data_IF_286451018302
#
_entry.id   IF_286451018302
#
_cell.length_a   1.000
_cell.length_b   1.000
_cell.length_c   1.000
_cell.angle_alpha   90.00
_cell.angle_beta   90.00
_cell.angle_gamma   90.00
#
_symmetry.space_group_name_H-M   'P 1'
#
loop_
_entity.id
_entity.type
_entity.pdbx_description
1 polymer ?
#
# COMPACT_ATOMS: atom_id res chain seq x y z
N UNK A 1 13.47 -14.21 -23.08
CA UNK A 1 13.34 -13.66 -25.07
C UNK A 1 14.15 -11.94 -24.18
N UNK A 2 15.51 -12.25 -24.73
CA UNK A 2 16.35 -10.78 -24.02
C UNK A 2 16.08 -9.41 -25.38
N UNK A 3 15.71 -8.31 -24.65
CA UNK A 3 15.19 -7.23 -25.50
C UNK A 3 16.33 -6.58 -26.55
N UNK A 4 17.23 -7.29 -26.84
CA UNK A 4 18.60 -6.73 -26.94
C UNK A 4 18.88 -7.85 -28.58
N UNK A 5 18.99 -9.02 -28.88
CA UNK A 5 19.40 -9.50 -29.95
C UNK A 5 18.00 -9.59 -30.64
N UNK A 6 17.15 -8.81 -30.51
CA UNK A 6 15.57 -9.77 -31.77
C UNK A 6 15.79 -7.81 -32.79
N UNK A 7 16.28 -7.05 -32.62
CA UNK A 7 15.39 -5.54 -32.82
C UNK A 7 16.63 -4.44 -33.06
N UNK A 8 17.11 -4.66 -34.58
CA UNK A 8 18.45 -3.35 -34.84
C UNK A 8 17.09 -2.45 -35.55
N UNK A 9 17.64 -1.29 -35.02
CA UNK A 9 17.28 0.12 -35.85
C UNK A 9 15.66 0.26 -36.09
N UNK A 10 14.93 0.67 -35.40
CA UNK A 10 13.60 1.71 -35.78
C UNK A 10 13.42 2.62 -34.53
N UNK A 11 13.00 3.50 -35.33
CA UNK A 11 12.30 4.87 -34.80
C UNK A 11 11.50 4.74 -33.59
N UNK A 12 10.33 4.35 -33.50
CA UNK A 12 9.60 3.56 -32.69
C UNK A 12 10.34 2.66 -31.44
N UNK A 13 11.29 2.07 -31.30
CA UNK A 13 12.34 1.72 -29.95
C UNK A 13 12.76 2.83 -29.03
N UNK A 14 12.94 4.10 -29.96
CA UNK A 14 13.55 4.89 -28.69
C UNK A 14 12.86 5.49 -28.09
N UNK A 15 11.32 5.55 -28.55
CA UNK A 15 10.38 6.33 -27.96
C UNK A 15 10.51 4.96 -26.92
N UNK A 16 10.16 4.04 -26.92
CA UNK A 16 9.52 3.24 -25.90
C UNK A 16 11.37 3.24 -24.55
N UNK A 17 12.10 3.47 -25.28
CA UNK A 17 13.43 3.34 -24.22
C UNK A 17 13.54 4.29 -23.88
N UNK A 18 13.23 5.51 -23.82
CA UNK A 18 12.51 6.75 -23.46
C UNK A 18 11.28 7.06 -22.38
N UNK A 19 10.21 6.67 -22.76
CA UNK A 19 9.28 5.87 -22.37
C UNK A 19 8.94 5.71 -21.02
N UNK A 20 9.78 4.08 -21.20
CA UNK A 20 9.71 3.15 -19.92
C UNK A 20 10.61 4.11 -18.44
N UNK A 21 11.88 4.77 -18.83
CA UNK A 21 11.89 4.53 -17.53
C UNK A 21 11.10 5.93 -16.72
N UNK A 22 10.74 7.12 -17.67
CA UNK A 22 10.05 8.19 -17.48
C UNK A 22 8.64 7.69 -16.65
N UNK A 23 8.13 6.63 -17.02
CA UNK A 23 6.86 6.27 -16.27
C UNK A 23 6.56 5.16 -15.47
N UNK A 24 7.91 4.61 -15.25
CA UNK A 24 7.99 3.86 -14.07
C UNK A 24 8.81 4.73 -12.78
N UNK A 25 9.44 5.88 -13.31
CA UNK A 25 9.98 7.10 -12.33
C UNK A 25 8.67 7.64 -12.09
N UNK A 26 7.70 8.10 -12.26
CA UNK A 26 6.36 8.67 -12.06
C UNK A 26 5.46 7.75 -11.36
N UNK A 27 5.17 6.28 -11.96
CA UNK A 27 4.85 5.59 -10.99
C UNK A 27 5.38 5.78 -9.13
N UNK A 28 6.85 5.58 -9.27
CA UNK A 28 7.76 5.53 -8.07
C UNK A 28 7.19 6.78 -7.27
N UNK A 29 7.41 7.68 -8.23
CA UNK A 29 6.93 9.35 -7.09
C UNK A 29 6.01 9.84 -6.92
N UNK A 30 5.41 9.45 -7.51
CA UNK A 30 3.67 9.52 -7.18
C UNK A 30 3.03 8.34 -5.72
N UNK A 31 3.63 6.98 -6.04
CA UNK A 31 3.67 6.40 -5.23
C UNK A 31 4.01 6.12 -4.02
N UNK A 32 5.27 6.64 -3.96
CA UNK A 32 6.20 7.25 -2.71
C UNK A 32 5.28 8.04 -1.56
N UNK A 33 5.08 9.43 -2.41
CA UNK A 33 5.04 10.45 -2.02
C UNK A 33 3.42 10.41 -1.65
N UNK A 34 2.57 9.71 -2.57
CA UNK A 34 1.16 9.20 -2.08
C UNK A 34 0.66 8.04 -0.82
N UNK A 35 1.31 7.24 -0.85
CA UNK A 35 1.28 6.35 0.13
C UNK A 35 2.17 6.36 1.59
N UNK A 36 2.91 7.18 1.73
CA UNK A 36 3.57 8.34 2.87
C UNK A 36 3.09 9.02 3.25
N UNK A 37 1.87 10.11 2.84
CA UNK A 37 1.11 10.97 3.04
C UNK A 37 -0.39 10.09 3.49
N UNK A 38 -0.54 8.60 3.29
CA UNK A 38 -1.92 7.86 3.75
C UNK A 38 -1.53 7.63 4.79
N UNK A 39 -0.32 6.88 4.92
CA UNK A 39 0.54 6.57 6.27
C UNK A 39 0.62 7.04 7.52
N UNK A 40 1.42 8.63 6.29
CA UNK A 40 1.67 9.65 7.66
C UNK A 40 -0.06 10.42 8.31
N UNK A 41 -1.11 10.29 7.31
CA UNK A 41 -2.70 10.57 7.80
C UNK A 41 -3.07 9.83 8.85
N UNK A 42 -2.96 8.44 8.38
CA UNK A 42 -3.52 7.33 9.54
C UNK A 42 -2.72 7.42 10.93
N UNK A 43 -1.34 7.37 11.07
CA UNK A 43 -0.61 7.41 12.05
C UNK A 43 -1.24 8.28 13.10
N UNK A 44 -1.29 9.49 12.62
CA UNK A 44 -1.54 11.07 13.10
C UNK A 44 -3.05 10.85 13.85
N UNK A 45 -4.27 10.50 12.87
CA UNK A 45 -5.18 9.97 13.59
C UNK A 45 -5.45 8.73 14.52
N UNK A 46 -4.60 7.53 14.48
CA UNK A 46 -5.04 6.92 15.02
C UNK A 46 -5.03 6.84 16.75
N UNK A 47 -4.34 8.23 17.11
CA UNK A 47 -4.21 8.37 17.98
C UNK A 47 -5.79 9.23 18.89
N UNK A 48 -6.65 9.41 18.20
CA UNK A 48 -8.15 9.44 18.52
C UNK A 48 -9.07 7.98 18.20
N UNK A 49 -8.54 7.04 17.99
CA UNK A 49 -9.11 5.49 18.10
C UNK A 49 -8.89 4.84 17.24
N UNK A 50 -8.81 3.78 17.01
CA UNK A 50 -8.25 2.93 16.04
C UNK A 50 -9.36 2.06 15.02
N UNK A 51 -9.95 2.81 13.72
CA UNK A 51 -11.10 2.43 12.99
C UNK A 51 -10.94 1.43 12.33
N UNK A 52 -11.35 0.16 12.67
CA UNK A 52 -10.67 -1.49 11.74
C UNK A 52 -10.76 -0.74 9.99
N UNK A 53 -11.72 0.24 9.34
CA UNK A 53 -11.33 0.48 8.27
C UNK A 53 -9.69 0.94 7.77
N UNK A 54 -9.56 2.16 9.08
CA UNK A 54 -7.61 2.74 9.14
C UNK A 54 -7.08 1.83 9.09
N UNK A 55 -7.35 0.25 9.40
CA UNK A 55 -6.27 -0.63 9.63
C UNK A 55 -5.94 -1.32 8.60
N UNK A 56 -7.10 -1.49 7.86
CA UNK A 56 -6.74 -2.18 6.13
C UNK A 56 -6.24 -1.09 5.28
N UNK A 57 -7.12 0.47 5.45
CA UNK A 57 -6.36 0.87 4.47
C UNK A 57 -4.57 1.09 4.76
N UNK A 58 -4.39 0.78 5.96
CA UNK A 58 -2.78 1.74 6.70
C UNK A 58 -2.22 0.06 5.90
N UNK A 59 -2.76 -1.30 6.34
CA UNK A 59 -2.20 -2.61 5.66
C UNK A 59 -2.04 -2.24 4.01
N UNK A 60 -2.93 -1.73 3.20
CA UNK A 60 -2.84 -1.67 1.99
C UNK A 60 -1.96 -0.57 1.50
N UNK A 61 -1.63 0.67 2.36
CA UNK A 61 -0.60 1.81 1.66
C UNK A 61 0.63 1.18 2.10
N UNK A 62 0.89 -0.17 2.95
CA UNK A 62 1.91 -0.46 3.71
C UNK A 62 2.80 -1.42 2.43
N UNK A 63 1.48 -2.17 2.28
CA UNK A 63 2.10 -2.96 0.80
C UNK A 63 2.35 -2.13 -0.06
N UNK A 64 1.52 -1.49 -0.97
CA UNK A 64 1.78 -0.67 -2.03
C UNK A 64 3.28 0.01 -1.40
N UNK A 65 3.49 0.93 -0.95
CA UNK A 65 4.45 1.78 -0.22
C UNK A 65 6.17 0.66 -0.28
N UNK A 66 6.00 -0.57 0.18
CA UNK A 66 7.03 -1.88 -0.03
C UNK A 66 7.46 -1.80 -1.67
N UNK A 67 6.09 -2.43 -2.09
CA UNK A 67 5.68 -2.34 -3.29
C UNK A 67 7.03 -1.51 -4.34
N UNK A 68 6.21 -0.25 -4.58
CA UNK A 68 6.93 0.66 -4.77
C UNK A 68 8.44 1.20 -4.72
N UNK A 69 8.78 0.93 -3.21
CA UNK A 69 10.11 1.10 -3.01
C UNK A 69 11.06 0.03 -3.21
N UNK A 70 10.51 -1.47 -3.67
CA UNK A 70 11.44 -2.82 -3.69
C UNK A 70 11.39 -3.19 -4.86
N UNK A 71 10.16 -3.08 -5.28
CA UNK A 71 10.22 -3.64 -6.69
C UNK A 71 10.21 -2.63 -7.93
N UNK A 72 9.54 -1.61 -8.00
CA UNK A 72 8.85 -0.93 -8.76
C UNK A 72 11.05 -0.39 -10.02
N UNK A 73 11.94 -0.26 -9.00
CA UNK A 73 12.97 0.27 -9.38
C UNK A 73 13.97 -0.97 -10.08
N UNK A 74 13.94 -2.10 -9.30
CA UNK A 74 14.27 -3.02 -10.06
C UNK A 74 13.68 -3.84 -11.14
N UNK A 75 12.23 -3.23 -11.28
CA UNK A 75 11.54 -3.74 -12.41
C UNK A 75 11.64 -3.31 -13.55
N UNK A 76 12.27 -1.98 -13.59
CA UNK A 76 12.32 -0.94 -14.05
C UNK A 76 13.79 -0.92 -15.29
N UNK A 77 14.47 -1.62 -14.54
CA UNK A 77 15.74 -1.82 -14.99
C UNK A 77 16.08 -3.34 -16.12
N UNK A 78 14.87 -4.24 -15.82
CA UNK A 78 14.38 -5.37 -16.89
C UNK A 78 13.81 -4.89 -18.07
N UNK A 79 13.37 -3.30 -18.04
CA UNK A 79 13.09 -3.10 -19.49
C UNK A 79 14.24 -2.11 -19.81
N UNK A 80 14.97 -1.47 -19.17
CA UNK A 80 16.07 -0.41 -19.52
C UNK A 80 17.19 -0.35 -20.00
N UNK A 81 17.71 -1.87 -19.01
CA UNK A 81 19.23 -2.29 -19.02
C UNK A 81 19.12 -4.04 -20.05
N UNK A 82 20.35 -4.06 -20.19
CA UNK A 82 20.63 -4.85 -21.31
C UNK A 82 20.89 -6.25 -20.41
N UNK A 83 20.82 -6.62 -19.40
CA UNK A 83 20.47 -7.71 -18.48
C UNK A 83 20.46 -7.19 -17.03
N UNK A 84 20.40 -8.42 -16.21
CA UNK A 84 20.07 -8.56 -14.57
C UNK A 84 21.43 -8.43 -14.28
N UNK A 85 21.63 -7.24 -13.48
CA UNK A 85 22.70 -7.17 -12.92
C UNK A 85 23.15 -7.40 -11.15
N UNK A 86 21.78 -7.47 -10.57
CA UNK A 86 21.81 -7.71 -9.16
C UNK A 86 21.84 -8.78 -9.04
N UNK A 87 22.27 -10.07 -9.71
CA UNK A 87 22.40 -11.09 -9.16
C UNK A 87 20.83 -12.35 -8.78
N UNK A 88 21.38 -13.69 -8.45
CA UNK A 88 20.14 -14.28 -8.77
C UNK A 88 19.40 -14.66 -7.31
N UNK A 89 19.99 -13.82 -6.16
CA UNK A 89 19.22 -13.41 -4.58
C UNK A 89 18.15 -12.52 -5.36
N UNK A 90 18.58 -11.26 -5.89
CA UNK A 90 17.51 -10.25 -5.75
C UNK A 90 16.64 -10.61 -7.13
N UNK A 91 17.36 -11.38 -8.18
CA UNK A 91 16.22 -11.83 -8.85
C UNK A 91 14.99 -12.42 -8.47
N UNK A 92 15.24 -13.37 -7.69
CA UNK A 92 13.99 -14.27 -6.91
C UNK A 92 12.86 -13.15 -6.02
N UNK A 93 13.80 -12.94 -5.33
CA UNK A 93 13.05 -12.01 -4.03
C UNK A 93 11.98 -10.95 -4.82
N UNK A 94 12.84 -10.32 -5.50
CA UNK A 94 11.75 -8.90 -6.27
C UNK A 94 10.47 -9.20 -6.75
N UNK A 95 10.83 -10.66 -7.95
CA UNK A 95 9.80 -11.43 -8.24
C UNK A 95 8.58 -11.95 -6.99
N UNK A 96 9.34 -12.30 -5.86
CA UNK A 96 8.22 -13.08 -4.90
C UNK A 96 7.53 -11.71 -4.32
N UNK A 97 8.73 -10.87 -4.32
CA UNK A 97 7.85 -9.46 -3.39
C UNK A 97 6.41 -8.75 -4.52
N UNK A 98 6.77 -9.08 -5.89
CA UNK A 98 5.52 -8.29 -6.56
C UNK A 98 4.22 -9.50 -6.46
N UNK A 99 4.51 -10.38 -6.56
CA UNK A 99 3.46 -11.38 -6.45
C UNK A 99 3.13 -11.66 -4.85
N UNK A 100 3.93 -11.41 -3.56
CA UNK A 100 3.48 -11.36 -2.32
C UNK A 100 2.51 -10.24 -2.27
N UNK A 101 2.88 -8.79 -2.44
CA UNK A 101 1.91 -7.53 -2.61
C UNK A 101 0.58 -7.77 -3.36
N UNK A 102 1.13 -8.32 -4.67
CA UNK A 102 -0.35 -8.08 -5.24
C UNK A 102 -1.43 -9.11 -4.70
N UNK A 103 -1.12 -10.36 -4.39
CA UNK A 103 -2.00 -11.11 -3.32
C UNK A 103 -2.54 -10.33 -2.14
N UNK A 104 -1.33 -10.19 -1.35
CA UNK A 104 -2.04 -8.83 0.24
C UNK A 104 -2.75 -8.05 -0.28
N UNK A 105 -2.70 -7.56 -1.25
CA UNK A 105 -4.03 -5.89 -1.76
C UNK A 105 -4.96 -6.43 -2.49
N UNK A 106 -4.86 -7.58 -3.07
CA UNK A 106 -6.12 -8.50 -3.68
C UNK A 106 -6.98 -8.94 -2.80
N UNK A 107 -6.60 -9.91 -2.04
CA UNK A 107 -7.12 -10.58 -0.58
C UNK A 107 -7.31 -9.32 0.54
N UNK A 108 -6.68 -8.18 0.99
CA UNK A 108 -6.99 -6.86 1.80
C UNK A 108 -8.47 -6.27 1.04
N UNK A 109 -8.13 -5.93 -0.34
CA UNK A 109 -9.94 -5.35 -0.97
C UNK A 109 -10.93 -6.61 -1.18
N UNK A 110 -10.75 -7.43 -1.08
CA UNK A 110 -11.70 -8.25 -1.01
C UNK A 110 -12.47 -8.24 0.42
N UNK A 111 -11.60 -8.25 1.52
CA UNK A 111 -11.83 -8.47 2.92
C UNK A 111 -12.75 -7.25 3.53
N UNK A 112 -12.02 -6.33 2.92
CA UNK A 112 -12.69 -4.71 3.10
C UNK A 112 -14.27 -4.36 2.29
N UNK A 113 -13.99 -5.41 1.19
CA UNK A 113 -15.50 -5.45 0.81
C UNK A 113 -16.63 -6.19 1.39
N UNK A 114 -16.12 -7.15 2.02
CA UNK A 114 -16.78 -8.01 3.02
C UNK A 114 -17.26 -7.44 4.21
N UNK A 115 -16.24 -6.92 5.06
CA UNK A 115 -16.34 -5.45 5.96
C UNK A 115 -17.77 -4.91 5.78
N UNK A 116 -17.21 -3.75 4.26
CA UNK A 116 -17.90 -2.94 4.30
C UNK A 116 -19.70 -3.75 3.93
N UNK A 117 -19.64 -4.26 3.56
CA UNK A 117 -21.14 -5.19 3.14
C UNK A 117 -21.51 -5.31 4.89
N UNK A 118 -20.90 -6.00 5.61
CA UNK A 118 -21.10 -6.58 7.01
C UNK A 118 -21.27 -5.37 7.87
N UNK A 119 -21.55 -4.39 7.42
CA UNK A 119 -21.39 -2.93 8.31
C UNK A 119 -22.49 -1.86 7.73
N UNK A 120 -23.15 -2.62 6.44
CA UNK A 120 -24.07 -2.03 6.08
C UNK A 120 -25.35 -2.80 6.43
N UNK A 121 -25.37 -4.08 6.10
CA UNK A 121 -26.32 -4.87 6.09
C UNK A 121 -26.57 -5.38 7.59
N UNK A 122 -25.84 -5.55 8.20
CA UNK A 122 -25.96 -5.96 9.85
C UNK A 122 -25.22 -5.04 10.97
N UNK A 123 -25.93 -4.05 11.12
CA UNK A 123 -25.25 -2.80 11.88
C UNK A 123 -24.69 -3.55 13.12
N UNK A 124 -25.39 -4.23 13.52
CA UNK A 124 -25.55 -4.63 15.47
C UNK A 124 -24.31 -5.85 15.68
N UNK A 125 -24.47 -6.80 14.51
CA UNK A 125 -23.20 -8.19 13.99
C UNK A 125 -22.21 -7.68 13.80
N UNK A 126 -21.90 -6.62 13.38
CA UNK A 126 -20.60 -6.27 12.67
C UNK A 126 -19.91 -5.58 14.01
N UNK A 127 -20.81 -4.46 14.72
CA UNK A 127 -20.22 -4.05 15.89
C UNK A 127 -19.13 -5.11 16.70
N UNK A 128 -20.09 -6.11 17.12
CA UNK A 128 -19.26 -7.57 17.86
C UNK A 128 -18.56 -7.81 16.98
N UNK A 129 -18.40 -7.80 15.60
CA UNK A 129 -17.16 -8.29 14.89
C UNK A 129 -15.70 -7.89 14.21
N UNK A 130 -16.29 -6.56 14.10
CA UNK A 130 -15.23 -5.21 13.86
C UNK A 130 -14.22 -4.66 15.14
N UNK A 131 -13.75 -5.90 15.94
CA UNK A 131 -12.61 -5.54 16.93
C UNK A 131 -11.61 -5.01 15.99
N UNK A 132 -10.11 -4.30 17.39
CA UNK A 132 -8.73 -4.35 16.87
C UNK A 132 -8.34 -5.41 16.46
N UNK A 133 -9.07 -6.54 17.73
CA UNK A 133 -8.35 -7.89 17.48
C UNK A 133 -8.78 -9.06 15.76
N UNK A 134 -10.16 -8.57 15.51
CA UNK A 134 -10.68 -9.32 14.39
C UNK A 134 -9.51 -8.38 12.96
N UNK A 135 -9.77 -7.49 13.46
CA UNK A 135 -8.43 -6.75 12.16
C UNK A 135 -7.17 -6.89 11.84
N UNK A 136 -6.78 -7.40 13.23
CA UNK A 136 -5.17 -7.83 13.25
C UNK A 136 -5.13 -9.51 12.96
N UNK A 137 -6.03 -10.37 13.15
CA UNK A 137 -6.20 -11.34 13.28
C UNK A 137 -6.59 -11.79 11.62
N UNK A 138 -7.21 -10.65 10.67
CA UNK A 138 -7.88 -11.13 9.22
C UNK A 138 -6.47 -10.37 8.52
N UNK A 139 -5.57 -9.73 8.92
CA UNK A 139 -4.34 -9.20 8.65
C UNK A 139 -2.95 -10.17 8.45
N UNK A 140 -3.06 -11.45 9.18
CA UNK A 140 -2.36 -12.52 9.40
C UNK A 140 -2.93 -13.40 8.71
N UNK A 141 -3.85 -13.39 8.23
CA UNK A 141 -4.43 -14.23 7.30
C UNK A 141 -4.09 -13.78 6.08
N UNK A 142 -4.61 -12.84 5.70
CA UNK A 142 -3.99 -12.32 4.58
C UNK A 142 -2.54 -12.30 4.07
N UNK A 143 -1.53 -12.24 4.95
CA UNK A 143 -0.20 -12.34 4.71
C UNK A 143 0.19 -13.52 4.55
N UNK A 144 -0.29 -14.24 5.15
CA UNK A 144 0.04 -16.25 5.21
C UNK A 144 -0.18 -16.34 4.10
N UNK A 145 -1.62 -16.11 3.94
CA UNK A 145 -2.27 -16.71 2.21
C UNK A 145 -1.19 -16.05 1.43
N UNK A 146 -1.07 -14.80 1.54
CA UNK A 146 -0.03 -14.12 0.42
C UNK A 146 1.24 -14.72 -0.01
N UNK A 147 1.77 -15.10 1.15
CA UNK A 147 3.19 -15.86 1.05
C UNK A 147 2.70 -17.05 0.69
N UNK A 148 2.10 -17.82 1.60
CA UNK A 148 1.70 -19.42 0.41
C UNK A 148 1.64 -19.69 -0.95
N UNK A 149 0.69 -18.60 -1.57
CA UNK A 149 0.63 -18.46 -3.07
C UNK A 149 1.87 -17.91 -4.00
N UNK A 150 2.46 -16.76 -3.18
CA UNK A 150 3.27 -16.23 -4.11
C UNK A 150 4.70 -17.34 -3.37
N UNK A 151 5.09 -18.40 -2.40
CA UNK A 151 6.43 -18.86 -2.50
C UNK A 151 6.80 -19.63 -3.26
N UNK A 152 5.96 -20.58 -4.59
CA UNK A 152 6.25 -20.91 -5.65
C UNK A 152 7.05 -20.08 -6.74
N UNK A 153 7.24 -18.66 -6.44
CA UNK A 153 7.82 -17.90 -7.50
C UNK A 153 9.27 -17.79 -6.93
N UNK A 154 9.52 -17.95 -6.04
CA UNK A 154 10.96 -18.09 -5.52
C UNK A 154 11.49 -19.06 -6.28
N UNK A 155 11.47 -20.00 -6.58
CA UNK A 155 11.56 -21.70 -7.68
C UNK A 155 11.50 -21.19 -9.13
N UNK A 156 10.22 -20.50 -9.36
CA UNK A 156 9.49 -19.88 -10.53
C UNK A 156 11.04 -19.11 -11.65
N UNK A 157 11.15 -18.02 -10.74
CA UNK A 157 12.03 -17.32 -11.06
C UNK A 157 13.67 -17.84 -11.40
N UNK A 158 14.50 -18.17 -12.29
CA UNK A 158 15.66 -17.99 -12.21
C UNK A 158 16.28 -17.11 -13.24
N UNK A 159 17.83 -17.02 -12.56
CA UNK A 159 19.03 -16.24 -13.54
C UNK A 159 19.91 -17.29 -14.48
N UNK A 160 19.50 -16.78 -15.99
CA UNK A 160 19.85 -17.32 -16.96
C UNK A 160 21.17 -16.81 -18.05
N UNK A 161 22.11 -16.99 -18.60
CA UNK A 161 23.10 -16.80 -18.78
C UNK A 161 22.69 -17.04 -20.79
N UNK A 162 22.36 -15.32 -21.27
CA UNK A 162 21.94 -15.33 -22.73
C UNK A 162 23.02 -14.58 -23.14
N UNK A 163 23.88 -15.18 -24.27
CA UNK A 163 24.85 -14.98 -25.01
C UNK A 163 25.78 -13.89 -24.09
N UNK A 164 26.46 -12.55 -24.16
CA UNK A 164 27.20 -12.14 -22.90
C UNK A 164 26.89 -11.64 -21.62
N UNK A 165 25.40 -11.63 -21.29
CA UNK A 165 24.21 -10.49 -19.94
C UNK A 165 23.40 -11.97 -19.55
N UNK A 166 23.28 -11.83 -18.41
CA UNK A 166 22.54 -12.83 -17.62
C UNK A 166 21.24 -12.29 -17.83
N UNK A 167 19.93 -12.55 -18.02
CA UNK A 167 18.59 -12.06 -17.91
C UNK A 167 17.82 -13.08 -16.72
N UNK A 168 17.14 -12.12 -15.50
CA UNK A 168 15.69 -13.12 -14.73
C UNK A 168 14.69 -13.30 -15.57
N UNK A 169 14.11 -14.71 -15.56
CA UNK A 169 12.93 -15.00 -16.43
C UNK A 169 12.38 -16.03 -15.74
N UNK A 170 11.09 -16.49 -15.92
CA UNK A 170 10.44 -17.96 -16.06
C UNK A 170 11.15 -19.01 -16.21
N UNK A 171 11.73 -19.82 -15.28
CA UNK A 171 12.21 -21.12 -15.83
C UNK A 171 11.98 -22.28 -15.55
N UNK A 172 10.18 -22.03 -15.05
CA UNK A 172 9.28 -23.43 -15.17
C UNK A 172 8.98 -22.96 -16.61
N UNK A 173 8.96 -24.70 -17.16
CA UNK A 173 7.85 -24.70 -18.36
C UNK A 173 7.35 -25.66 -18.52
N UNK A 174 6.09 -25.74 -19.95
CA UNK A 174 5.02 -26.63 -20.09
C UNK A 174 4.06 -26.34 -18.59
N UNK A 175 3.71 -27.20 -18.53
CA UNK A 175 2.55 -27.50 -17.25
C UNK A 175 2.61 -26.94 -16.44
N UNK A 176 3.82 -26.63 -15.44
CA UNK A 176 4.47 -26.60 -14.30
C UNK A 176 3.87 -24.65 -14.41
N UNK A 177 4.31 -23.92 -15.14
CA UNK A 177 4.26 -22.73 -15.37
C UNK A 177 2.59 -22.36 -15.62
N UNK A 178 1.96 -23.13 -16.57
CA UNK A 178 0.59 -23.46 -16.86
C UNK A 178 -0.30 -22.85 -15.49
N UNK A 179 0.43 -23.87 -14.78
CA UNK A 179 -0.43 -24.18 -13.29
C UNK A 179 -0.50 -23.11 -12.62
N UNK A 180 0.88 -22.44 -12.25
CA UNK A 180 1.29 -21.52 -11.63
C UNK A 180 0.63 -20.00 -12.20
N UNK A 181 1.01 -19.44 -13.34
CA UNK A 181 0.32 -18.53 -13.78
C UNK A 181 -1.51 -18.24 -13.50
N UNK A 182 -1.89 -19.82 -14.32
CA UNK A 182 -3.75 -19.58 -14.16
C UNK A 182 -3.89 -19.59 -12.46
N UNK A 183 -3.39 -20.44 -11.83
CA UNK A 183 -3.52 -20.45 -10.11
C UNK A 183 -3.68 -18.94 -9.73
N UNK A 184 -2.79 -18.00 -10.31
CA UNK A 184 -2.57 -16.86 -9.80
C UNK A 184 -3.67 -15.90 -10.73
N UNK A 185 -3.97 -16.15 -11.55
CA UNK A 185 -5.16 -15.50 -12.36
C UNK A 185 -6.58 -16.04 -11.23
N UNK A 186 -6.80 -17.03 -11.25
CA UNK A 186 -8.09 -17.50 -10.25
C UNK A 186 -7.82 -16.78 -9.13
N UNK A 187 -6.93 -17.58 -8.16
CA UNK A 187 -7.16 -16.90 -6.42
C UNK A 187 -6.44 -15.66 -6.76
N UNK A 188 -5.43 -14.93 -7.26
CA UNK A 188 -5.23 -13.56 -7.19
C UNK A 188 -6.19 -12.45 -7.91
N UNK A 189 -6.74 -12.71 -8.83
CA UNK A 189 -7.52 -11.67 -9.63
C UNK A 189 -9.02 -12.01 -9.42
N UNK A 190 -9.81 -13.44 -9.83
CA UNK A 190 -10.78 -13.46 -10.15
C UNK A 190 -11.61 -14.03 -8.66
N UNK A 191 -11.51 -14.36 -7.94
CA UNK A 191 -11.88 -15.22 -6.54
C UNK A 191 -11.92 -13.81 -5.93
N UNK A 192 -10.81 -12.85 -5.66
CA UNK A 192 -11.29 -11.55 -5.00
C UNK A 192 -12.18 -10.52 -5.99
N UNK A 193 -12.09 -10.52 -7.50
CA UNK A 193 -13.22 -9.51 -8.17
C UNK A 193 -14.72 -10.30 -8.16
N UNK A 194 -15.31 -11.47 -8.04
CA UNK A 194 -16.14 -12.13 -7.54
C UNK A 194 -16.65 -11.60 -6.16
N UNK A 195 -16.08 -11.78 -4.80
CA UNK A 195 -16.65 -11.62 -4.16
C UNK A 195 -16.94 -10.20 -3.68
N UNK A 196 -15.74 -9.59 -4.72
CA UNK A 196 -15.87 -7.66 -4.55
C UNK A 196 -17.31 -7.31 -4.88
N UNK A 197 -17.54 -8.17 -6.33
CA UNK A 197 -18.59 -7.79 -7.12
C UNK A 197 -20.01 -8.22 -6.34
N UNK A 198 -20.07 -9.13 -5.86
CA UNK A 198 -21.64 -10.01 -5.30
C UNK A 198 -21.21 -9.23 -3.94
N UNK A 199 -20.21 -8.67 -3.44
CA UNK A 199 -20.43 -7.73 -2.16
C UNK A 199 -21.11 -6.19 -2.26
N UNK A 200 -20.58 -6.03 -3.39
CA UNK A 200 -21.20 -4.38 -3.71
C UNK A 200 -22.55 -4.62 -4.08
N UNK A 201 -22.52 -5.20 -5.12
CA UNK A 201 -23.92 -5.39 -5.74
C UNK A 201 -24.62 -5.57 -4.97
N UNK A 202 -24.66 -6.52 -3.79
CA UNK A 202 -25.62 -6.61 -2.64
C UNK A 202 -25.40 -5.44 -1.97
N UNK A 203 -24.58 -5.10 -1.87
CA UNK A 203 -24.92 -3.50 -0.68
C UNK A 203 -25.19 -2.46 -1.58
N UNK A 204 -24.86 -2.07 -2.39
CA UNK A 204 -25.66 -1.33 -3.51
C UNK A 204 -27.40 -1.81 -3.36
N UNK A 205 -27.98 -2.89 -3.91
CA UNK A 205 -29.15 -2.86 -3.99
C UNK A 205 -29.70 -2.89 -2.54
N UNK A 206 -29.29 -3.01 -1.25
CA UNK A 206 -29.62 -3.08 -0.20
C UNK A 206 -30.08 -1.76 -0.15
N UNK A 207 -28.90 -0.49 -0.40
CA UNK A 207 -29.46 0.91 -0.22
C UNK A 207 -30.31 1.56 -0.84
N UNK A 208 -30.37 0.76 -1.98
CA UNK A 208 -31.45 1.14 -3.36
C UNK A 208 -32.99 1.10 -2.37
N UNK A 209 -32.51 -0.31 -1.93
CA UNK A 209 -34.38 -0.95 -1.45
C UNK A 209 -34.72 -0.24 0.42
N UNK A 210 -33.69 0.34 0.68
CA UNK A 210 -33.67 0.80 2.01
C UNK A 210 -33.74 2.60 2.11
N UNK A 211 -33.38 3.24 0.79
CA UNK A 211 -33.32 4.70 1.14
C UNK A 211 -34.92 4.99 0.37
N UNK A 212 -35.82 5.09 0.81
CA UNK A 212 -36.78 5.75 0.33
C UNK A 212 -36.85 7.37 -0.21
N UNK A 213 -36.81 7.34 -1.29
CA UNK A 213 -36.29 9.10 -2.18
C UNK A 213 -37.09 10.16 -1.73
N UNK A 214 -37.48 9.98 -0.53
CA UNK A 214 -38.70 10.75 0.53
C UNK A 214 -37.66 10.96 2.03
N UNK A 215 -37.22 10.30 2.19
CA UNK A 215 -36.54 10.15 3.46
C UNK A 215 -34.77 10.58 3.83
N UNK A 216 -34.77 11.78 4.62
CA UNK A 216 -33.26 12.26 4.70
C UNK A 216 -32.33 11.23 5.13
N UNK A 217 -31.77 11.23 4.22
CA UNK A 217 -30.66 9.67 4.98
C UNK A 217 -29.49 10.39 5.95
N UNK A 218 -29.78 10.13 7.12
CA UNK A 218 -28.81 10.26 8.34
C UNK A 218 -27.90 10.42 8.06
N UNK A 219 -27.20 11.27 9.02
CA UNK A 219 -25.67 12.04 8.38
C UNK A 219 -24.85 11.09 8.70
N UNK A 220 -24.89 10.08 9.62
CA UNK A 220 -24.30 8.50 9.93
C UNK A 220 -24.10 7.84 8.90
N UNK A 221 -25.15 7.65 8.16
CA UNK A 221 -25.34 6.55 6.57
C UNK A 221 -24.66 7.29 5.37
N UNK A 222 -24.86 8.93 5.60
CA UNK A 222 -24.10 9.46 4.61
C UNK A 222 -22.85 9.31 4.63
N UNK A 223 -22.13 10.08 5.76
CA UNK A 223 -20.65 8.97 5.85
C UNK A 223 -20.06 7.74 5.84
N UNK A 224 -20.80 6.70 6.18
CA UNK A 224 -20.79 5.13 5.81
C UNK A 224 -20.57 4.89 4.09
N UNK A 225 -21.59 5.80 3.83
CA UNK A 225 -21.50 5.47 1.76
C UNK A 225 -20.60 6.09 1.36
N UNK A 226 -19.70 7.31 2.10
CA UNK A 226 -19.00 7.76 1.08
C UNK A 226 -17.94 6.75 1.10
N UNK A 227 -17.59 6.30 2.30
CA UNK A 227 -16.41 5.56 2.54
C UNK A 227 -16.39 4.48 1.84
N UNK A 228 -17.86 3.75 1.41
CA UNK A 228 -18.13 2.76 0.78
C UNK A 228 -17.45 3.16 -0.60
N UNK A 229 -18.22 4.10 -1.03
CA UNK A 229 -17.52 4.77 -2.36
C UNK A 229 -16.67 4.53 -2.74
N UNK A 230 -15.45 5.04 -2.04
CA UNK A 230 -14.09 5.43 -2.18
C UNK A 230 -13.40 3.85 -2.15
N UNK A 231 -13.91 2.74 -1.36
CA UNK A 231 -13.87 1.80 -1.56
C UNK A 231 -13.89 0.92 -2.77
N UNK A 232 -15.46 1.39 -3.29
CA UNK A 232 -15.42 0.89 -4.75
C UNK A 232 -14.75 1.33 -5.59
N UNK A 233 -14.40 2.39 -5.62
CA UNK A 233 -13.74 2.92 -6.73
C UNK A 233 -12.42 2.51 -6.96
N UNK A 234 -11.79 2.14 -5.53
CA UNK A 234 -10.64 1.37 -5.49
C UNK A 234 -10.37 0.06 -5.56
N UNK A 235 -11.59 -0.44 -6.22
CA UNK A 235 -11.23 -1.99 -5.70
C UNK A 235 -11.57 -2.07 -7.48
N UNK A 236 -12.50 -1.46 -8.39
CA UNK A 236 -12.64 -0.95 -9.37
C UNK A 236 -11.26 -0.62 -10.67
N UNK A 237 -10.71 -0.03 -9.83
CA UNK A 237 -9.31 0.31 -10.48
C UNK A 237 -8.39 -0.70 -10.42
N UNK A 238 -8.33 -1.75 -9.03
CA UNK A 238 -7.60 -2.83 -9.06
C UNK A 238 -7.61 -3.74 -10.35
N UNK A 239 -9.58 -4.06 -10.25
CA UNK A 239 -9.87 -4.90 -11.66
C UNK A 239 -9.19 -4.73 -12.62
N UNK A 240 -9.24 -3.40 -12.86
CA UNK A 240 -9.26 -2.34 -14.46
C UNK A 240 -7.11 -2.43 -14.75
N UNK A 241 -6.96 -2.35 -13.62
CA UNK A 241 -4.85 -2.68 -13.41
C UNK A 241 -4.44 -3.61 -14.04
N UNK A 242 -5.17 -4.64 -13.51
CA UNK A 242 -4.55 -6.13 -13.20
C UNK A 242 -4.93 -6.72 -14.25
N UNK A 243 -5.92 -6.26 -14.82
CA UNK A 243 -6.95 -7.58 -16.14
C UNK A 243 -5.96 -7.28 -17.71
N UNK A 244 -5.34 -5.91 -17.98
CA UNK A 244 -4.34 -6.32 -19.30
C UNK A 244 -3.16 -7.22 -18.86
N UNK A 245 -2.73 -7.06 -17.55
CA UNK A 245 -1.57 -8.20 -16.82
C UNK A 245 -2.15 -9.30 -17.71
N UNK A 246 -3.26 -10.32 -16.60
CA UNK A 246 -3.48 -11.29 -16.74
C UNK A 246 -3.85 -11.63 -18.07
N UNK A 247 -4.45 -10.64 -18.73
CA UNK A 247 -4.60 -10.94 -20.12
C UNK A 247 -3.38 -11.30 -21.06
N UNK A 248 -2.71 -10.59 -21.15
CA UNK A 248 -1.58 -10.74 -21.86
C UNK A 248 -1.07 -11.99 -21.19
N UNK A 249 -0.79 -12.83 -20.00
CA UNK A 249 -0.09 -13.55 -19.76
C UNK A 249 -0.80 -15.19 -19.93
N UNK A 250 -2.30 -14.68 -19.57
CA UNK A 250 -3.04 -16.23 -20.62
C UNK A 250 -2.77 -16.28 -21.98
N UNK A 251 -3.15 -15.08 -22.27
CA UNK A 251 -2.39 -14.89 -24.46
C UNK A 251 -1.43 -15.97 -24.24
N UNK A 252 -0.29 -15.26 -23.77
CA UNK A 252 1.05 -15.80 -24.20
C UNK A 252 1.20 -17.60 -24.27
N UNK A 253 0.46 -17.94 -22.72
CA UNK A 253 0.58 -18.96 -22.10
C UNK A 253 -0.40 -20.58 -23.09
N UNK A 254 -1.66 -19.85 -23.57
CA UNK A 254 -2.86 -20.77 -23.84
C UNK A 254 -3.45 -20.06 -25.57
N UNK A 255 -2.51 -18.87 -25.80
CA UNK A 255 -2.44 -18.69 -27.48
C UNK A 255 -1.60 -18.55 -28.47
N UNK A 256 -1.45 -18.02 -29.56
CA UNK A 256 -0.74 -17.43 -30.61
C UNK A 256 0.09 -16.28 -30.16
N UNK A 257 0.97 -16.31 -29.54
CA UNK A 257 1.20 -15.14 -28.91
C UNK A 257 2.72 -14.69 -29.79
N UNK A 258 2.52 -14.18 -31.16
CA UNK A 258 3.62 -13.21 -32.02
C UNK A 258 4.19 -12.54 -31.31
N UNK A 259 5.68 -12.58 -31.78
CA UNK A 259 6.67 -11.93 -31.14
C UNK A 259 7.05 -10.89 -31.91
N UNK A 260 6.18 -9.71 -31.86
CA UNK A 260 6.51 -8.43 -32.55
C UNK A 260 6.33 -7.10 -31.64
N UNK A 261 6.17 -5.83 -32.34
CA UNK A 261 6.44 -4.63 -31.62
C UNK A 261 4.94 -4.09 -30.70
N UNK A 262 4.14 -5.10 -31.48
CA UNK A 262 2.47 -4.82 -30.95
C UNK A 262 2.29 -5.54 -29.45
N UNK A 263 2.85 -6.85 -29.56
CA UNK A 263 2.71 -7.90 -28.59
C UNK A 263 3.50 -7.20 -27.61
N UNK A 264 4.88 -6.89 -27.68
CA UNK A 264 5.39 -6.39 -26.78
C UNK A 264 5.28 -4.78 -25.76
N UNK A 265 4.65 -4.10 -26.82
CA UNK A 265 3.97 -2.42 -26.59
C UNK A 265 2.74 -3.15 -25.10
N UNK A 266 2.35 -4.47 -26.09
CA UNK A 266 0.81 -4.79 -25.36
C UNK A 266 1.31 -5.43 -23.70
N UNK A 267 2.32 -6.39 -23.51
CA UNK A 267 2.84 -7.06 -22.74
C UNK A 267 3.42 -5.47 -21.40
N UNK A 268 4.04 -4.75 -22.16
CA UNK A 268 4.94 -3.37 -21.72
C UNK A 268 3.44 -2.67 -20.93
N UNK A 269 2.62 -2.23 -21.40
CA UNK A 269 1.34 -1.65 -21.12
C UNK A 269 0.45 -2.25 -19.90
N UNK A 270 0.53 -3.52 -20.07
CA UNK A 270 -0.58 -3.99 -19.08
C UNK A 270 0.75 -3.96 -17.64
N UNK A 271 1.72 -3.92 -17.66
CA UNK A 271 2.84 -4.12 -16.80
C UNK A 271 2.91 -2.92 -15.81
N UNK A 272 2.79 -1.69 -17.38
CA UNK A 272 2.65 -0.64 -16.37
C UNK A 272 1.44 -0.05 -15.67
N UNK A 273 0.35 -0.68 -16.44
CA UNK A 273 -0.95 -0.81 -15.62
C UNK A 273 -1.18 -1.32 -14.19
N UNK A 274 -0.53 -2.49 -14.57
CA UNK A 274 -0.10 -2.97 -13.32
C UNK A 274 -0.07 -2.36 -11.76
N UNK A 275 1.36 -1.91 -12.15
CA UNK A 275 2.13 -1.52 -10.98
C UNK A 275 1.43 -0.12 -10.96
N UNK A 276 0.66 0.80 -11.69
CA UNK A 276 0.34 2.38 -11.39
C UNK A 276 -1.14 1.99 -10.18
N UNK A 277 -1.53 0.50 -10.30
CA UNK A 277 -2.78 0.40 -9.24
C UNK A 277 -2.06 0.68 -7.64
N UNK A 278 -0.51 0.73 -7.61
CA UNK A 278 -0.02 1.06 -5.94
C UNK A 278 0.01 2.71 -6.29
N UNK A 279 -0.12 3.37 -6.61
CA UNK A 279 0.13 4.88 -6.96
C UNK A 279 -1.28 5.32 -6.84
N UNK A 280 -2.05 4.72 -7.99
CA UNK A 280 -3.43 5.31 -7.96
C UNK A 280 -4.38 5.61 -6.53
N UNK A 281 -4.00 4.56 -5.39
CA UNK A 281 -5.33 4.44 -4.38
C UNK A 281 -4.94 5.78 -3.68
N UNK A 282 -3.77 6.39 -3.09
CA UNK A 282 -3.52 7.64 -2.34
C UNK A 282 -4.53 8.92 -3.30
N UNK A 283 -4.67 8.82 -4.88
CA UNK A 283 -5.57 9.92 -5.31
C UNK A 283 -6.98 9.38 -5.71
N UNK A 284 -7.45 8.75 -5.51
CA UNK A 284 -8.84 7.93 -5.13
C UNK A 284 -8.61 8.96 -3.88
N UNK A 285 -7.90 8.56 -2.76
CA UNK A 285 -8.36 8.56 -1.37
C UNK A 285 -8.38 10.44 -1.31
N UNK A 286 -7.56 11.24 -1.92
CA UNK A 286 -7.31 12.76 -2.12
C UNK A 286 -8.63 13.32 -2.87
N UNK A 287 -9.42 12.53 -3.76
CA UNK A 287 -10.17 12.84 -4.56
C UNK A 287 -11.68 12.83 -3.98
N UNK A 288 -11.70 11.63 -3.11
CA UNK A 288 -13.18 10.73 -2.47
C UNK A 288 -13.32 11.13 -1.13
N UNK A 289 -12.39 11.06 -0.77
CA UNK A 289 -12.44 11.22 0.94
C UNK A 289 -12.13 12.82 1.35
N UNK A 290 -13.31 13.45 2.05
CA UNK A 290 -13.05 14.50 2.86
C UNK A 290 -11.96 14.59 4.21
N UNK A 291 -12.48 12.83 4.67
CA UNK A 291 -11.10 13.27 5.59
C UNK A 291 -9.61 13.05 5.50
N UNK A 292 -9.44 12.06 4.17
CA UNK A 292 -8.13 12.08 4.12
C UNK A 292 -7.76 13.65 3.64
N UNK A 293 -8.49 13.94 2.53
CA UNK A 293 -8.12 15.34 2.05
C UNK A 293 -7.60 16.80 3.18
N UNK A 294 -8.76 16.58 3.94
CA UNK A 294 -8.16 17.30 5.76
C UNK A 294 -7.25 17.04 6.51
N UNK A 295 -6.29 15.59 6.41
CA UNK A 295 -5.43 15.32 6.80
C UNK A 295 -4.08 15.75 6.28
N UNK A 296 -4.40 15.17 4.62
CA UNK A 296 -2.96 15.63 3.84
C UNK A 296 -2.89 17.02 3.67
N UNK A 297 -3.87 17.83 3.82
CA UNK A 297 -4.01 19.76 3.84
C UNK A 297 -3.23 19.58 5.58
N UNK A 298 -3.25 18.76 6.36
CA UNK A 298 -2.89 19.35 7.87
C UNK A 298 -1.17 18.75 7.61
N UNK A 299 -0.90 17.86 7.14
CA UNK A 299 0.18 17.41 6.96
C UNK A 299 1.30 18.48 6.13
N UNK A 300 0.66 18.62 5.01
CA UNK A 300 1.27 19.99 4.11
C UNK A 300 1.60 21.04 4.88
N UNK A 301 0.37 21.52 5.81
CA UNK A 301 1.18 22.60 6.77
C UNK A 301 1.90 22.57 7.59
N UNK A 302 2.45 21.42 8.24
CA UNK A 302 2.84 21.28 9.03
C UNK A 302 4.15 21.09 8.07
N UNK A 303 4.57 20.27 7.45
CA UNK A 303 6.15 20.23 6.60
C UNK A 303 6.01 21.76 6.29
N UNK A 304 5.00 22.77 5.53
CA UNK A 304 5.20 24.04 5.38
C UNK A 304 5.32 25.05 6.31
N UNK A 305 5.20 24.95 7.52
CA UNK A 305 5.52 25.50 9.08
C UNK A 305 6.60 24.88 9.34
N UNK A 306 7.61 24.99 9.27
CA UNK A 306 8.87 25.13 9.62
C UNK A 306 9.18 26.12 10.79
N UNK A 307 8.37 26.03 12.07
CA UNK A 307 8.42 27.17 13.44
C UNK A 307 9.77 26.68 13.47
N UNK A 308 10.74 27.54 13.74
CA UNK A 308 12.19 27.51 14.71
C UNK A 308 12.02 27.38 15.73
N UNK A 309 12.44 26.35 16.52
CA UNK A 309 12.28 25.82 17.76
C UNK A 309 12.00 26.97 18.95
N UNK A 310 11.09 27.27 19.45
CA UNK A 310 10.99 27.79 20.35
C UNK A 310 11.36 27.05 21.70
N UNK A 311 12.52 27.33 22.44
CA UNK A 311 12.82 26.55 23.91
C UNK A 311 11.49 26.12 24.53
N UNK A 312 11.29 25.47 24.38
CA UNK A 312 9.92 24.44 25.40
C UNK A 312 10.41 24.27 26.76
N UNK A 313 10.32 25.11 27.94
CA UNK A 313 10.81 24.83 28.88
C UNK A 313 10.16 23.07 29.89
N UNK A 314 11.60 22.66 30.27
CA UNK A 314 10.55 21.40 30.49
C UNK A 314 10.17 21.58 31.98
N UNK A 315 8.85 21.14 31.82
CA UNK A 315 8.05 20.97 32.92
C UNK A 315 8.58 19.60 33.80
N UNK A 316 9.18 19.42 35.00
CA UNK A 316 9.97 18.33 35.86
C UNK A 316 8.67 17.93 36.13
N UNK A 317 8.05 17.05 35.79
CA UNK A 317 6.78 16.16 36.54
C UNK A 317 7.43 14.96 37.58
N UNK A 318 7.73 15.85 38.92
CA UNK A 318 8.20 14.83 39.91
C UNK A 318 7.03 13.87 40.03
N UNK A 319 6.91 12.85 40.31
CA UNK A 319 6.48 11.89 40.52
C UNK A 319 5.94 11.38 42.27
N UNK A 320 5.05 11.72 42.59
CA UNK A 320 4.73 11.55 44.37
C UNK A 320 4.58 10.19 44.00
N UNK A 321 5.76 9.32 44.85
CA UNK A 321 5.19 7.92 45.44
C UNK A 321 4.03 8.43 46.65
N UNK A 322 3.07 7.91 47.06
CA UNK A 322 2.60 7.25 48.26
C UNK A 322 3.55 7.07 49.60
N UNK A 323 2.82 7.78 50.68
CA UNK A 323 4.42 8.00 51.51
C UNK A 323 4.78 6.53 52.08
N UNK A 324 6.05 5.95 53.47
CA UNK A 324 6.02 5.71 54.17
C UNK A 324 6.89 6.38 54.42
N UNK A 325 6.70 7.04 55.89
CA UNK A 325 7.29 8.02 56.76
C UNK A 325 8.92 6.83 57.23
N UNK A 326 9.60 7.25 57.07
CA UNK A 326 11.33 7.00 58.03
C UNK A 326 11.75 8.27 57.86
N UNK A 327 12.59 8.77 59.16
CA UNK A 327 13.49 9.85 58.84
C UNK A 327 14.69 9.53 58.63
N UNK A 328 15.44 9.55 57.77
CA UNK A 328 16.65 10.78 57.94
C UNK A 328 17.50 11.18 57.10
N UNK A 329 17.97 12.48 57.49
CA UNK A 329 19.31 13.55 57.08
C UNK A 329 20.40 12.44 56.65
N UNK A 330 20.63 13.04 55.19
CA UNK A 330 22.16 14.09 54.97
C UNK A 330 22.06 14.41 53.93
N UNK A 331 23.09 15.36 53.73
CA UNK A 331 23.25 16.60 52.88
C UNK A 331 24.27 15.36 51.64
N UNK A 332 24.47 15.62 50.15
CA UNK A 332 25.47 15.89 49.15
C UNK A 332 24.96 16.51 48.12
N UNK A 333 25.65 17.61 47.29
CA UNK A 333 25.51 18.29 46.01
C UNK A 333 26.57 17.10 45.07
N UNK A 334 26.67 17.55 43.92
CA UNK A 334 27.78 17.11 42.83
C UNK A 334 26.76 16.82 41.60
N UNK A 335 27.30 16.83 40.24
CA UNK A 335 27.65 17.89 39.76
C UNK A 335 27.20 17.87 38.11
N UNK A 336 27.25 18.27 37.21
CA UNK A 336 26.92 18.11 36.04
C UNK A 336 27.74 17.39 35.24
N UNK A 337 27.71 16.87 34.36
CA UNK A 337 28.36 16.87 32.76
C UNK A 337 27.70 16.48 31.70
N UNK A 338 28.01 17.09 30.72
CA UNK A 338 26.90 17.75 29.52
C UNK A 338 28.07 16.65 28.23
N UNK A 339 27.30 15.96 27.57
CA UNK A 339 27.79 15.16 26.66
C UNK A 339 27.27 15.75 25.47
N UNK A 340 27.10 16.85 24.13
CA UNK A 340 26.36 16.99 23.13
C UNK A 340 26.97 16.03 22.41
N UNK A 341 25.81 15.07 21.75
CA UNK A 341 26.15 14.20 20.17
C UNK A 341 25.34 14.91 19.35
N UNK A 342 25.96 15.35 18.21
CA UNK A 342 25.30 16.29 16.71
C UNK A 342 24.81 15.16 16.13
N UNK A 343 23.35 15.37 16.42
CA UNK A 343 22.49 14.25 14.99
C UNK A 343 21.97 15.52 13.88
N UNK A 344 22.14 14.97 12.91
CA UNK A 344 21.69 15.51 11.63
C UNK A 344 20.10 16.10 11.35
N UNK A 345 19.52 17.42 11.47
CA UNK A 345 18.50 18.03 11.47
C UNK A 345 17.39 17.78 10.70
N UNK A 346 17.21 17.01 9.41
CA UNK A 346 16.39 16.65 8.85
C UNK A 346 15.63 15.22 8.82
N UNK A 347 15.98 14.29 10.15
CA UNK A 347 15.20 12.84 10.36
C UNK A 347 14.49 13.75 11.91
N UNK A 348 15.42 14.66 12.49
CA UNK A 348 14.92 15.08 13.92
C UNK A 348 13.19 16.18 13.62
N UNK A 349 13.60 16.76 12.47
CA UNK A 349 12.53 17.93 11.97
C UNK A 349 11.22 17.04 11.51
N UNK A 350 11.32 15.96 10.71
CA UNK A 350 10.14 15.15 10.15
C UNK A 350 9.84 14.25 11.65
N UNK A 351 10.45 13.81 13.25
CA UNK A 351 9.51 13.08 14.38
C UNK A 351 8.62 14.53 14.65
N UNK A 352 9.28 15.89 14.85
CA UNK A 352 9.06 16.70 15.25
C UNK A 352 7.46 16.87 15.24
N UNK A 353 7.30 17.41 13.57
CA UNK A 353 5.81 17.11 12.84
C UNK A 353 5.31 15.93 13.73
N UNK A 354 5.04 14.76 14.11
CA UNK A 354 5.09 13.67 14.39
C UNK A 354 4.34 13.47 16.00
N UNK A 355 5.15 14.47 16.75
CA UNK A 355 5.29 14.49 18.26
C UNK A 355 4.04 15.06 18.95
N UNK A 356 3.24 14.50 20.23
CA UNK A 356 2.36 15.96 20.26
C UNK A 356 2.60 17.08 20.83
N UNK A 357 1.46 18.25 20.58
CA UNK A 357 1.31 19.29 21.64
C UNK A 357 0.48 18.76 22.29
N UNK A 358 0.94 18.87 23.45
CA UNK A 358 0.12 19.19 24.83
C UNK A 358 -0.70 20.48 24.54
N UNK A 359 -1.92 20.57 24.89
CA UNK A 359 -2.35 21.73 25.24
C UNK A 359 -2.80 21.73 26.59
N UNK A 360 -2.57 22.94 27.17
CA UNK A 360 -2.79 23.04 28.92
C UNK A 360 -4.68 22.76 28.97
N UNK A 361 -4.80 21.91 30.34
CA UNK A 361 -6.20 22.07 30.07
C UNK A 361 -6.25 22.99 31.60
N UNK A 362 -7.70 23.54 30.36
CA UNK A 362 -8.35 25.00 31.52
C UNK A 362 -9.20 24.45 32.62
N UNK A 363 -8.04 24.89 34.13
CA UNK A 363 -9.16 24.47 35.08
C UNK A 363 -10.23 25.58 35.32
N UNK A 364 -10.96 25.54 35.57
CA UNK A 364 -12.26 25.72 36.02
C UNK A 364 -12.08 25.86 37.52
N UNK A 365 -11.82 27.01 38.21
CA UNK A 365 -11.96 27.17 40.28
C UNK A 365 -13.61 26.90 40.26
N UNK A 366 -13.56 26.47 41.37
CA UNK A 366 -15.07 26.28 41.93
C UNK A 366 -15.67 27.77 42.48
#
# INVERSE_FOLDING_TARGET
MNVYGFFNLSLGLLHLFIAIPVVFSLIFLLGTVGNSLVLAVLLQNSQRGCKQTNLFIFNLSLADFFFIVFCVPFQATIYSMEGWIFGAFMCKVVHFFIYLTMYASSFTLAAVSVDRYLAIRYPLHSRELRTAYSAVVTTAIIWGLSIIFSGPYLSYYDLVQWEESYICVPGWEGWKRKVLETSTFIFGYIIPALIVSLSYTRTIKHLWMSVDPLSDMSESKKSKWKVTKMIIIVTILFCFCWLPYHVVVLHYLYGDFPFNQTTYALRLLSHCMAYANSCLNPIVYALVSKHFRKGFKKVFRCLLRRKPWSKVQAVHCTLTKPGIEVASTDRSQVNEDNRQQNGSPALTDLISCFLPKAYPSRVHPP
#
